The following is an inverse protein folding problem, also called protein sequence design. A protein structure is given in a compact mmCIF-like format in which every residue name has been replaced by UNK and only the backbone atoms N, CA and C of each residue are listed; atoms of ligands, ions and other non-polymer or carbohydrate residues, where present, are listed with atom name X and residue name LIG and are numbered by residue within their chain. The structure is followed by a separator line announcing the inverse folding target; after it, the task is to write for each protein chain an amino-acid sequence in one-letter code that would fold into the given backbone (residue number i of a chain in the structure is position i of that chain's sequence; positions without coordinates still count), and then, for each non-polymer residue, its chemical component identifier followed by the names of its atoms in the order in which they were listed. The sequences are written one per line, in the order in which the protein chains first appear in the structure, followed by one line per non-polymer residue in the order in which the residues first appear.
data_IF_278779725870
#
_entry.id   IF_278779725870
#
_cell.length_a   1.000
_cell.length_b   1.000
_cell.length_c   1.000
_cell.angle_alpha   90.00
_cell.angle_beta   90.00
_cell.angle_gamma   90.00
#
_symmetry.space_group_name_H-M   'P 1'
#
loop_
_entity.id
_entity.type
_entity.pdbx_description
1 polymer ?
#
# COMPACT_ATOMS: atom_id res chain seq x y z
N UNK A 1 58.47 43.36 0.87
CA UNK A 1 57.22 43.06 1.87
C UNK A 1 56.11 43.00 1.08
N UNK A 2 56.10 41.77 -0.04
CA UNK A 2 55.40 41.69 -1.17
C UNK A 2 55.17 39.95 -1.60
N UNK A 3 54.27 39.42 -0.28
CA UNK A 3 54.41 38.08 -0.55
C UNK A 3 53.20 37.55 -0.20
N UNK A 4 52.71 37.96 0.70
CA UNK A 4 51.31 37.16 1.70
C UNK A 4 50.12 36.82 1.26
N UNK A 5 49.94 38.31 0.71
CA UNK A 5 48.51 37.73 0.02
C UNK A 5 47.94 37.27 -0.84
N UNK A 6 48.87 36.55 -1.81
CA UNK A 6 47.81 35.85 -2.73
C UNK A 6 47.88 34.31 -2.62
N UNK A 7 48.45 33.86 -1.10
CA UNK A 7 48.41 32.49 -0.48
C UNK A 7 47.16 32.28 0.38
N UNK A 8 46.41 33.16 0.31
CA UNK A 8 44.84 33.15 1.85
C UNK A 8 43.75 33.19 1.04
N UNK A 9 44.05 34.29 -0.53
CA UNK A 9 42.34 33.80 -1.36
C UNK A 9 42.56 32.48 -2.25
N UNK A 10 43.01 31.62 -2.29
CA UNK A 10 43.25 30.09 -2.81
C UNK A 10 42.81 29.51 -2.14
N UNK A 11 43.20 29.13 -0.72
CA UNK A 11 42.04 28.47 0.40
C UNK A 11 40.91 29.08 0.48
N UNK A 12 40.67 29.91 0.38
CA UNK A 12 39.34 30.18 0.36
C UNK A 12 38.27 30.20 -0.82
N UNK A 13 39.10 30.02 -1.75
CA UNK A 13 38.10 29.45 -3.09
C UNK A 13 38.23 28.21 -3.60
N UNK A 14 38.88 27.15 -2.66
CA UNK A 14 38.61 25.64 -2.27
C UNK A 14 37.85 25.39 -1.56
N UNK A 15 37.21 25.81 -0.10
CA UNK A 15 36.59 25.57 0.47
C UNK A 15 34.90 25.75 0.06
N UNK A 16 35.00 26.42 -1.04
CA UNK A 16 33.39 26.47 -1.53
C UNK A 16 33.24 25.59 -2.52
N UNK A 17 34.04 25.02 -3.41
CA UNK A 17 33.98 23.95 -4.29
C UNK A 17 34.00 22.71 -3.67
N UNK A 18 34.03 22.48 -2.08
CA UNK A 18 34.75 21.20 -1.85
C UNK A 18 33.36 20.01 -1.12
N UNK A 19 32.03 20.91 -1.02
CA UNK A 19 30.80 20.72 -0.29
C UNK A 19 30.10 20.13 -1.79
N UNK A 20 30.42 19.34 -1.90
CA UNK A 20 29.29 17.76 -2.72
C UNK A 20 28.06 17.68 -2.05
N UNK A 21 27.04 19.23 -1.72
CA UNK A 21 25.74 18.22 -0.44
C UNK A 21 25.17 17.16 -1.81
N UNK A 22 25.75 15.91 -0.65
CA UNK A 22 25.27 14.58 -1.61
C UNK A 22 23.72 14.83 -0.48
N UNK A 23 23.22 16.35 -0.88
CA UNK A 23 21.51 16.03 -1.21
C UNK A 23 20.92 14.72 -1.43
N UNK A 24 20.48 13.57 -0.48
CA UNK A 24 19.84 12.17 -1.04
C UNK A 24 18.46 13.41 -1.53
N UNK A 25 18.36 13.32 -2.93
CA UNK A 25 17.68 13.29 -3.70
C UNK A 25 16.76 12.49 -3.27
N UNK A 26 15.15 12.94 -2.55
CA UNK A 26 14.44 11.38 -2.34
C UNK A 26 13.85 10.81 -3.16
N UNK A 27 14.48 9.59 -3.38
CA UNK A 27 14.05 8.57 -4.41
C UNK A 27 12.59 9.17 -4.78
N UNK A 28 12.26 9.68 -5.75
CA UNK A 28 10.75 9.66 -6.18
C UNK A 28 10.38 8.66 -6.48
N UNK A 29 9.27 8.27 -6.05
CA UNK A 29 8.54 6.66 -6.46
C UNK A 29 8.76 6.62 -8.48
N UNK A 30 9.11 5.94 -8.37
CA UNK A 30 8.93 5.40 -9.90
C UNK A 30 7.04 5.14 -9.82
N UNK A 31 6.57 5.14 -10.58
CA UNK A 31 5.34 5.07 -11.50
C UNK A 31 5.33 3.89 -11.86
N UNK A 32 4.60 2.94 -11.72
CA UNK A 32 4.45 1.44 -12.45
C UNK A 32 2.86 1.25 -12.67
N UNK A 33 2.84 1.61 -14.08
CA UNK A 33 1.39 1.41 -14.75
C UNK A 33 0.73 0.32 -15.67
N UNK A 34 0.14 -0.35 -15.09
CA UNK A 34 -0.55 -1.35 -15.73
C UNK A 34 -0.61 -1.37 -17.15
N UNK A 35 -0.20 -1.91 -18.38
CA UNK A 35 -0.10 -1.86 -19.64
C UNK A 35 -1.44 -2.56 -19.81
N UNK A 36 -1.44 -1.42 -20.97
CA UNK A 36 -3.05 -1.67 -22.02
C UNK A 36 -3.34 -3.19 -22.47
N UNK A 37 -2.19 -4.15 -22.46
CA UNK A 37 -1.65 -5.70 -22.68
C UNK A 37 -2.39 -6.27 -21.66
N UNK A 38 -2.02 -5.48 -20.23
CA UNK A 38 -2.47 -6.44 -18.82
C UNK A 38 -1.27 -7.31 -18.60
N UNK A 39 -1.37 -8.77 -17.78
CA UNK A 39 -0.67 -9.50 -17.69
C UNK A 39 -0.23 -9.91 -16.36
N UNK A 40 0.43 -10.81 -15.85
CA UNK A 40 1.52 -11.23 -14.50
C UNK A 40 2.09 -10.04 -14.12
N UNK A 41 1.65 -10.13 -12.93
CA UNK A 41 2.77 -8.85 -11.84
C UNK A 41 4.33 -9.08 -11.85
N UNK A 42 4.51 -10.73 -11.99
CA UNK A 42 5.90 -10.67 -12.14
C UNK A 42 6.87 -10.14 -13.65
N UNK A 43 5.72 -10.08 -14.87
CA UNK A 43 6.17 -9.64 -15.89
C UNK A 43 6.82 -8.31 -16.40
N UNK A 44 7.50 -8.10 -16.75
CA UNK A 44 8.33 -6.54 -17.10
C UNK A 44 6.92 -6.08 -18.23
N UNK A 45 6.42 -7.11 -19.07
CA UNK A 45 5.54 -6.66 -20.01
C UNK A 45 4.13 -5.86 -19.72
N UNK A 46 3.94 -6.48 -18.72
CA UNK A 46 2.63 -6.28 -17.43
C UNK A 46 2.38 -4.65 -17.83
N UNK A 47 3.84 -3.73 -17.61
CA UNK A 47 4.25 -2.60 -16.65
C UNK A 47 4.68 -1.40 -18.21
N UNK A 48 4.04 -0.23 -18.00
CA UNK A 48 4.45 0.48 -19.21
C UNK A 48 5.83 0.75 -19.40
N UNK A 49 6.48 0.80 -18.04
CA UNK A 49 7.61 1.51 -18.01
C UNK A 49 9.06 0.14 -17.95
N UNK A 50 8.47 -1.08 -18.08
CA UNK A 50 9.15 -1.95 -18.22
C UNK A 50 9.65 -2.68 -17.31
N UNK A 51 9.29 -2.58 -16.25
CA UNK A 51 9.41 -3.34 -15.07
C UNK A 51 8.68 -3.07 -13.73
N UNK A 52 9.01 -5.06 -13.17
CA UNK A 52 7.86 -4.92 -12.46
C UNK A 52 8.21 -4.12 -10.73
N UNK A 53 6.97 -3.99 -10.38
CA UNK A 53 6.96 -2.89 -9.29
C UNK A 53 7.48 -3.44 -8.06
N UNK A 54 8.70 -2.75 -7.32
CA UNK A 54 9.02 -2.92 -5.69
C UNK A 54 8.49 -2.09 -4.57
N UNK A 55 8.86 -2.62 -4.01
CA UNK A 55 7.92 -1.64 -2.36
C UNK A 55 8.10 -0.07 -2.32
N UNK A 56 9.10 -0.09 -3.09
CA UNK A 56 9.55 1.62 -3.38
C UNK A 56 8.69 2.36 -5.10
N UNK A 57 8.12 1.39 -5.14
CA UNK A 57 6.89 1.89 -6.53
C UNK A 57 5.45 2.27 -6.03
N UNK A 58 5.06 3.44 -6.79
CA UNK A 58 3.82 3.79 -6.89
C UNK A 58 2.79 2.90 -8.37
N UNK A 59 2.33 1.97 -7.99
CA UNK A 59 1.34 0.92 -9.14
C UNK A 59 0.09 2.00 -9.04
N UNK A 60 -0.39 2.27 -10.45
CA UNK A 60 -1.16 2.70 -10.90
C UNK A 60 -1.97 2.22 -12.12
N UNK A 61 -2.89 2.59 -12.62
CA UNK A 61 -3.68 2.30 -13.88
C UNK A 61 -4.57 3.20 -14.11
N UNK A 62 -4.87 3.03 -15.89
CA UNK A 62 -5.83 4.23 -16.19
C UNK A 62 -7.02 3.09 -16.77
N UNK A 63 -8.10 3.96 -17.43
CA UNK A 63 -9.17 3.16 -17.75
C UNK A 63 -8.55 2.20 -19.53
N UNK A 64 -7.61 2.23 -19.65
CA UNK A 64 -7.34 1.42 -21.14
C UNK A 64 -6.18 0.37 -20.51
N UNK A 65 -5.57 0.48 -19.64
CA UNK A 65 -5.22 -0.72 -18.65
C UNK A 65 -5.88 -2.22 -18.74
N UNK A 66 -5.02 -2.96 -19.64
CA UNK A 66 -5.01 -4.73 -19.64
C UNK A 66 -5.31 -5.29 -18.20
N UNK A 67 -6.16 -6.53 -18.25
CA UNK A 67 -6.42 -7.44 -16.91
C UNK A 67 -5.01 -7.36 -15.80
N UNK A 68 -4.94 -7.77 -14.68
CA UNK A 68 -3.91 -7.95 -13.70
C UNK A 68 -4.18 -9.08 -13.16
N UNK A 69 -2.94 -9.90 -13.19
CA UNK A 69 -3.24 -10.93 -12.63
C UNK A 69 -1.82 -10.83 -11.47
N UNK A 70 -1.99 -11.35 -10.34
CA UNK A 70 -1.34 -10.91 -8.80
C UNK A 70 -0.98 -12.47 -9.01
N UNK A 71 -0.01 -12.85 -9.62
CA UNK A 71 0.83 -14.40 -9.65
C UNK A 71 1.60 -14.83 -9.17
N UNK A 72 2.74 -13.96 -8.31
CA UNK A 72 3.57 -13.81 -7.63
C UNK A 72 3.79 -13.01 -6.46
N UNK A 73 3.90 -13.32 -5.43
CA UNK A 73 4.41 -12.23 -3.74
C UNK A 73 4.80 -10.67 -4.68
N UNK A 74 3.81 -10.13 -4.27
CA UNK A 74 3.77 -8.69 -4.90
C UNK A 74 4.28 -7.37 -3.64
N UNK A 75 4.79 -6.81 -4.26
CA UNK A 75 5.17 -5.65 -2.94
C UNK A 75 4.90 -4.29 -3.59
N UNK A 76 4.32 -3.30 -3.73
CA UNK A 76 4.39 -1.88 -4.20
C UNK A 76 4.01 -0.70 -2.69
N UNK A 77 4.81 0.57 -2.94
CA UNK A 77 4.57 1.46 -2.19
C UNK A 77 2.93 1.85 -1.72
N UNK A 78 2.27 1.95 -2.82
CA UNK A 78 0.96 2.66 -2.77
C UNK A 78 -0.04 1.57 -4.48
N UNK A 79 -1.14 1.02 -4.24
CA UNK A 79 -1.91 0.37 -5.15
C UNK A 79 -3.13 1.22 -5.21
N UNK A 80 -3.01 2.22 -6.31
CA UNK A 80 -4.29 2.82 -6.01
C UNK A 80 -4.74 3.23 -7.96
N UNK A 81 -5.52 2.23 -8.44
CA UNK A 81 -6.66 2.03 -9.00
C UNK A 81 -8.01 2.81 -9.88
N UNK A 82 -7.50 3.91 -9.38
CA UNK A 82 -8.32 4.98 -9.95
C UNK A 82 -8.22 5.41 -11.07
N UNK A 83 -10.28 5.21 -11.26
CA UNK A 83 -10.15 4.94 -13.39
C UNK A 83 -9.89 3.46 -13.69
N UNK A 84 -8.91 2.13 -13.15
CA UNK A 84 -9.02 1.15 -13.60
C UNK A 84 -11.12 0.27 -13.86
N UNK A 85 -11.05 -0.02 -15.33
CA UNK A 85 -12.59 -1.01 -15.90
C UNK A 85 -11.89 -2.17 -15.57
N UNK A 86 -11.28 -2.98 -15.24
CA UNK A 86 -10.82 -4.06 -15.96
C UNK A 86 -10.72 -5.19 -14.90
N UNK A 87 -10.06 -6.39 -15.20
CA UNK A 87 -10.03 -7.57 -13.29
C UNK A 87 -8.77 -7.44 -12.82
N UNK A 88 -8.56 -7.65 -11.91
CA UNK A 88 -7.45 -7.59 -10.81
C UNK A 88 -8.03 -9.10 -10.69
N UNK A 89 -7.06 -10.24 -10.91
CA UNK A 89 -6.85 -11.59 -10.64
C UNK A 89 -5.98 -11.67 -9.42
N UNK A 90 -5.98 -12.39 -8.50
CA UNK A 90 -5.30 -12.20 -7.23
C UNK A 90 -4.93 -13.84 -6.88
N UNK A 91 -4.27 -14.62 -7.33
CA UNK A 91 -3.95 -16.23 -7.26
C UNK A 91 -3.78 -16.40 -5.77
N UNK A 92 -4.16 -17.76 -5.87
CA UNK A 92 -4.35 -18.60 -4.12
C UNK A 92 -2.86 -18.32 -3.85
N UNK A 93 -2.30 -18.25 -2.65
CA UNK A 93 -1.33 -18.04 -1.66
C UNK A 93 -0.25 -17.05 -2.42
N UNK A 94 -1.03 -15.95 -2.72
CA UNK A 94 -0.09 -14.99 -2.79
C UNK A 94 -0.36 -13.64 -2.46
N UNK A 95 0.81 -13.04 -1.43
CA UNK A 95 0.41 -12.13 -0.61
C UNK A 95 1.07 -10.77 -1.67
N UNK A 96 -0.04 -9.73 -1.59
CA UNK A 96 0.63 -8.60 -2.03
C UNK A 96 0.48 -7.08 -0.91
N UNK A 97 1.61 -7.17 -0.42
CA UNK A 97 2.44 -6.31 0.64
C UNK A 97 2.51 -4.59 0.34
N UNK A 98 1.65 -4.00 0.52
CA UNK A 98 1.63 -2.33 0.04
C UNK A 98 2.28 -1.93 1.48
N UNK A 99 2.69 -0.13 1.01
CA UNK A 99 3.52 0.50 2.06
C UNK A 99 5.05 0.35 2.18
N UNK A 100 5.71 1.42 2.23
CA UNK A 100 6.99 1.55 2.97
C UNK A 100 7.54 2.63 4.03
N UNK A 101 8.63 2.91 4.23
CA UNK A 101 8.69 4.54 5.29
C UNK A 101 8.22 5.33 4.77
N UNK A 102 7.48 5.92 3.85
CA UNK A 102 7.09 6.71 2.80
C UNK A 102 5.48 6.85 2.52
N UNK A 103 4.88 7.67 2.47
CA UNK A 103 3.39 7.67 2.07
C UNK A 103 3.46 7.58 0.65
N UNK A 104 2.50 6.50 0.08
CA UNK A 104 1.98 7.17 -1.37
C UNK A 104 1.48 8.09 -2.05
N UNK A 105 1.49 8.94 -3.15
CA UNK A 105 0.91 9.66 -3.94
C UNK A 105 -0.48 9.59 -3.23
N UNK A 106 -0.69 11.36 -2.80
CA UNK A 106 -2.18 11.30 -2.41
C UNK A 106 -2.55 10.76 -0.94
N UNK A 107 -1.23 10.49 -0.40
CA UNK A 107 -1.40 9.58 0.90
C UNK A 107 -1.93 8.14 0.92
N UNK A 108 -2.22 8.15 -0.50
CA UNK A 108 -3.08 6.48 -0.82
C UNK A 108 -1.98 5.83 -0.66
N UNK A 109 -2.76 4.71 0.32
CA UNK A 109 -1.83 3.31 0.32
C UNK A 109 -2.73 1.99 -0.87
N UNK A 110 -4.08 2.10 -0.68
CA UNK A 110 -4.92 1.09 -1.59
C UNK A 110 -5.96 2.32 -1.92
N UNK A 111 -6.33 2.08 -3.40
CA UNK A 111 -7.27 2.56 -3.47
C UNK A 111 -7.97 2.10 -5.08
N UNK A 112 -9.51 1.51 -4.60
CA UNK A 112 -9.95 0.77 -5.80
C UNK A 112 -11.60 1.96 -6.28
N UNK A 113 -11.23 1.72 -7.60
CA UNK A 113 -12.66 2.35 -7.65
C UNK A 113 -14.16 1.33 -7.44
N UNK A 114 -15.24 2.42 -7.19
CA UNK A 114 -16.40 1.85 -7.20
C UNK A 114 -17.08 1.49 -7.54
N UNK A 115 -17.01 1.07 -9.01
CA UNK A 115 -17.61 0.70 -9.94
C UNK A 115 -16.69 0.25 -11.18
N UNK A 116 -17.58 -0.23 -12.28
CA UNK A 116 -16.73 -0.61 -13.44
C UNK A 116 -15.63 -1.84 -13.48
N UNK A 117 -15.01 -2.45 -12.72
CA UNK A 117 -13.81 -3.03 -12.20
C UNK A 117 -14.70 -4.36 -11.76
N UNK A 118 -13.66 -5.42 -11.50
CA UNK A 118 -13.71 -6.78 -10.81
C UNK A 118 -12.71 -7.19 -10.34
N UNK A 119 -12.71 -7.48 -8.86
CA UNK A 119 -11.48 -7.74 -7.90
C UNK A 119 -11.57 -9.65 -8.12
N UNK A 120 -11.00 -10.42 -8.46
CA UNK A 120 -11.46 -11.76 -7.95
C UNK A 120 -10.27 -12.42 -7.43
N UNK A 121 -10.08 -12.98 -6.48
CA UNK A 121 -8.78 -13.59 -5.80
C UNK A 121 -9.27 -14.90 -5.65
N UNK A 122 -8.15 -16.01 -4.97
CA UNK A 122 -8.05 -16.94 -4.73
C UNK A 122 -8.40 -17.31 -3.19
N UNK A 123 -8.53 -18.77 -2.96
CA UNK A 123 -8.55 -19.06 -1.21
C UNK A 123 -7.10 -18.81 -0.69
N UNK A 124 -7.11 -18.23 0.15
CA UNK A 124 -5.90 -17.88 1.00
C UNK A 124 -4.69 -16.88 0.21
N UNK A 125 -5.25 -16.01 -0.23
CA UNK A 125 -4.44 -14.53 -0.93
C UNK A 125 -4.23 -13.59 0.26
N UNK A 126 -3.57 -12.70 0.56
CA UNK A 126 -3.67 -12.01 1.36
C UNK A 126 -3.15 -10.41 0.88
N UNK A 127 -4.08 -9.32 1.86
CA UNK A 127 -3.72 -8.03 1.41
C UNK A 127 -2.88 -7.49 2.92
N UNK A 128 -1.28 -7.56 3.29
CA UNK A 128 -0.84 -6.37 4.30
C UNK A 128 -0.19 -5.18 3.94
N UNK A 129 -1.13 -4.45 4.54
CA UNK A 129 -0.24 -3.16 4.38
C UNK A 129 0.68 -3.12 5.72
N UNK A 130 2.17 -2.60 5.67
CA UNK A 130 3.35 -2.96 6.02
C UNK A 130 4.13 -1.04 6.13
N UNK A 131 3.67 -0.44 5.80
CA UNK A 131 3.99 0.94 5.72
C UNK A 131 4.38 1.42 6.83
N UNK A 132 5.25 1.67 7.29
CA UNK A 132 5.66 2.42 8.51
C UNK A 132 5.86 4.24 8.48
N UNK A 133 4.83 4.32 7.55
CA UNK A 133 5.16 5.86 7.88
C UNK A 133 3.87 6.36 8.67
N UNK A 134 4.43 7.33 9.58
CA UNK A 134 3.41 8.29 10.28
C UNK A 134 2.54 9.10 9.53
N UNK A 135 2.66 9.60 8.50
CA UNK A 135 1.44 10.03 7.53
C UNK A 135 0.29 8.83 7.52
N UNK A 136 -0.75 9.29 7.92
CA UNK A 136 -2.14 8.92 7.61
C UNK A 136 -1.99 8.51 6.40
N UNK A 137 -2.46 7.38 6.04
CA UNK A 137 -2.74 6.98 4.54
C UNK A 137 -4.02 6.17 4.24
N UNK A 138 -4.79 6.62 3.36
CA UNK A 138 -6.14 6.26 2.46
C UNK A 138 -5.86 4.89 2.03
N UNK A 139 -7.15 4.49 2.76
CA UNK A 139 -7.86 2.89 2.31
C UNK A 139 -8.60 2.90 2.23
N UNK A 140 -8.82 2.69 0.67
CA UNK A 140 -10.55 2.28 0.04
C UNK A 140 -10.61 1.03 -0.62
N UNK A 141 -11.41 0.15 -0.49
CA UNK A 141 -12.37 -0.94 -1.06
C UNK A 141 -12.98 -0.78 -2.35
N UNK A 142 -13.32 0.19 -2.58
CA UNK A 142 -14.46 0.78 -3.55
C UNK A 142 -15.47 0.01 -3.12
N UNK A 143 -16.06 -0.31 -1.92
CA UNK A 143 -17.45 -0.75 -1.35
C UNK A 143 -17.95 -2.03 -1.96
N UNK A 144 -16.53 -2.73 -2.98
CA UNK A 144 -16.60 -4.05 -3.17
C UNK A 144 -16.71 -5.10 -1.92
N UNK A 145 -17.57 -6.32 -2.30
CA UNK A 145 -17.56 -7.35 -1.54
C UNK A 145 -16.33 -8.12 -2.27
N UNK A 146 -15.46 -8.56 -1.64
CA UNK A 146 -14.47 -9.35 -1.65
C UNK A 146 -14.74 -10.88 -1.93
N UNK A 147 -15.91 -11.55 -3.11
CA UNK A 147 -16.00 -12.41 -3.33
C UNK A 147 -15.38 -13.44 -3.81
N UNK A 148 -14.97 -14.77 -3.12
CA UNK A 148 -14.37 -16.28 -3.30
C UNK A 148 -13.18 -16.30 -2.38
N UNK A 149 -12.67 -15.40 -2.06
CA UNK A 149 -11.42 -14.97 -1.09
C UNK A 149 -11.33 -15.63 0.50
N UNK A 150 -10.73 -16.17 0.67
CA UNK A 150 -10.15 -16.97 1.99
C UNK A 150 -9.33 -16.17 2.74
N UNK A 151 -9.66 -14.72 2.67
CA UNK A 151 -8.31 -13.73 2.78
C UNK A 151 -8.16 -13.06 4.49
N UNK A 152 -7.08 -12.78 4.35
CA UNK A 152 -6.53 -12.09 5.39
C UNK A 152 -6.31 -10.55 4.66
N UNK A 153 -6.64 -9.69 5.23
CA UNK A 153 -6.63 -8.46 5.52
C UNK A 153 -5.65 -7.65 6.74
N UNK A 154 -4.18 -7.42 6.43
CA UNK A 154 -3.48 -7.15 7.39
C UNK A 154 -2.78 -5.94 7.97
N UNK A 155 -2.87 -5.14 9.12
CA UNK A 155 -2.50 -3.67 9.14
C UNK A 155 -0.97 -3.93 10.42
N UNK A 156 0.26 -4.42 9.36
CA UNK A 156 1.36 -4.17 10.37
C UNK A 156 2.96 -3.49 9.76
N UNK A 157 2.43 -2.16 10.05
CA UNK A 157 3.59 -1.51 10.12
C UNK A 157 3.63 -0.85 11.35
N UNK A 158 4.86 -0.74 12.19
CA UNK A 158 5.24 0.51 12.83
C UNK A 158 5.66 1.13 13.45
N UNK A 159 4.31 2.14 13.37
CA UNK A 159 4.54 3.65 13.49
C UNK A 159 3.77 4.24 12.19
N UNK A 160 2.82 2.51 11.71
CA UNK A 160 1.98 3.42 10.38
C UNK A 160 0.93 3.56 10.79
N UNK A 161 0.45 4.30 10.17
CA UNK A 161 -1.26 5.05 10.02
C UNK A 161 -2.53 5.07 9.07
N UNK A 162 -3.13 4.12 9.16
CA UNK A 162 -3.98 3.78 8.30
C UNK A 162 -5.26 4.54 8.51
N UNK A 163 -6.28 5.21 7.67
CA UNK A 163 -7.78 5.54 7.40
C UNK A 163 -8.53 4.94 6.18
N UNK A 164 -9.69 4.20 6.86
CA UNK A 164 -10.39 3.58 5.76
C UNK A 164 -11.73 5.19 5.31
N UNK A 165 -11.51 4.88 3.93
CA UNK A 165 -11.93 5.80 3.25
C UNK A 165 -13.54 5.44 2.14
N UNK A 166 -13.19 3.89 2.30
CA UNK A 166 -14.09 3.03 1.89
C UNK A 166 -14.35 1.54 2.71
N UNK A 167 -15.47 1.26 2.96
CA UNK A 167 -15.81 0.08 3.74
C UNK A 167 -14.96 -1.08 2.98
N UNK A 168 -14.95 -2.16 4.38
CA UNK A 168 -13.95 -3.26 4.37
C UNK A 168 -15.18 -4.38 4.27
N UNK A 169 -15.38 -5.51 2.76
CA UNK A 169 -16.53 -6.40 3.24
C UNK A 169 -16.19 -7.42 2.28
N UNK A 170 -15.62 -8.51 3.17
CA UNK A 170 -15.14 -9.91 3.36
C UNK A 170 -16.49 -10.57 3.66
N UNK A 171 -17.78 -10.78 3.59
CA UNK A 171 -18.73 -11.34 3.66
C UNK A 171 -18.69 -12.89 3.10
N UNK A 172 -17.81 -13.14 2.11
CA UNK A 172 -18.71 -14.15 0.94
C UNK A 172 -17.04 -15.45 1.41
N UNK A 173 -17.12 -15.48 2.66
CA UNK A 173 -15.79 -16.61 3.15
C UNK A 173 -16.04 -17.14 4.55
N UNK A 174 -15.59 -18.27 4.80
CA UNK A 174 -15.79 -18.89 5.93
C UNK A 174 -14.51 -18.46 6.41
N UNK A 175 -13.24 -18.06 6.53
CA UNK A 175 -12.49 -17.33 7.26
C UNK A 175 -11.82 -16.22 7.23
N UNK A 176 -11.89 -14.96 6.76
CA UNK A 176 -12.24 -13.27 5.83
C UNK A 176 -11.59 -12.95 7.47
N UNK A 177 -10.62 -13.06 7.56
CA UNK A 177 -9.92 -12.13 8.97
C UNK A 177 -9.40 -10.38 8.44
N UNK A 178 -9.49 -9.80 9.35
CA UNK A 178 -9.15 -8.14 9.19
C UNK A 178 -8.52 -8.63 10.54
N UNK A 179 -7.06 -8.08 10.44
CA UNK A 179 -5.91 -8.17 11.24
C UNK A 179 -5.39 -6.87 11.58
N UNK A 180 -5.49 -6.14 12.85
CA UNK A 180 -4.44 -5.26 13.15
C UNK A 180 -3.34 -5.59 14.29
N UNK A 181 -1.80 -5.72 13.77
CA UNK A 181 -0.51 -6.04 14.61
C UNK A 181 0.26 -5.22 14.98
N UNK A 182 0.02 -4.00 14.35
CA UNK A 182 1.13 -3.30 14.33
C UNK A 182 0.62 -1.63 13.76
N UNK A 183 1.05 -0.51 14.50
CA UNK A 183 0.34 0.83 14.50
C UNK A 183 -1.11 1.33 14.52
N UNK A 184 -1.66 2.54 13.92
CA UNK A 184 -3.25 2.89 13.50
C UNK A 184 -4.33 2.59 12.89
N UNK A 185 -4.94 1.92 12.72
CA UNK A 185 -6.04 1.92 12.14
C UNK A 185 -7.55 2.94 12.88
N UNK A 186 -7.51 3.98 11.56
CA UNK A 186 -8.95 4.18 11.95
C UNK A 186 -9.96 4.01 10.87
N UNK A 187 -10.76 3.70 11.32
CA UNK A 187 -12.25 2.81 10.57
C UNK A 187 -12.55 4.35 9.66
N UNK A 188 -12.73 5.36 10.54
CA UNK A 188 -13.72 6.87 10.47
C UNK A 188 -14.55 6.78 9.77
N UNK A 189 -15.27 6.13 10.71
CA UNK A 189 -16.55 5.55 10.54
C UNK A 189 -17.55 4.67 9.15
N UNK A 190 -16.21 4.29 8.90
CA UNK A 190 -16.86 3.10 7.65
C UNK A 190 -17.25 1.46 8.69
N UNK A 191 -17.18 0.78 7.53
CA UNK A 191 -18.36 -0.77 8.14
C UNK A 191 -17.03 -1.44 7.58
N UNK A 192 -16.61 -2.30 8.91
CA UNK A 192 -16.37 -3.22 8.53
C UNK A 192 -16.35 -4.61 8.98
N UNK A 193 -16.57 -5.52 8.06
CA UNK A 193 -17.34 -6.66 7.68
C UNK A 193 -16.23 -8.21 7.54
N UNK A 194 -16.70 -8.77 8.25
CA UNK A 194 -15.44 -10.21 8.18
C UNK A 194 -15.77 -11.10 8.90
N UNK A 195 -15.09 -12.46 8.75
CA UNK A 195 -15.95 -13.68 9.73
C UNK A 195 -15.14 -13.21 11.37
N UNK A 196 -13.76 -12.75 11.36
CA UNK A 196 -12.80 -12.62 12.38
C UNK A 196 -12.81 -10.91 12.48
N UNK A 197 -12.44 -10.01 13.01
CA UNK A 197 -11.14 -8.71 13.29
C UNK A 197 -10.23 -9.75 14.91
N UNK A 198 -9.42 -9.35 14.47
CA UNK A 198 -7.82 -9.70 15.73
C UNK A 198 -7.10 -8.88 15.46
N UNK A 199 -7.17 -8.27 16.71
CA UNK A 199 -5.94 -7.43 17.00
C UNK A 199 -5.77 -7.30 18.91
N UNK A 200 -5.16 -9.03 18.90
CA UNK A 200 -5.22 -9.53 20.23
C UNK A 200 -3.46 -9.90 20.35
N UNK A 201 -2.12 -9.22 20.73
CA UNK A 201 -1.21 -9.43 20.87
C UNK A 201 -0.47 -8.32 21.31
N UNK A 202 0.84 -8.36 22.00
CA UNK A 202 1.70 -6.96 22.72
C UNK A 202 2.00 -5.68 22.27
N UNK A 203 2.17 -6.01 20.66
CA UNK A 203 2.80 -4.76 20.28
C UNK A 203 2.07 -3.10 20.21
N UNK A 204 2.26 -2.38 20.20
CA UNK A 204 1.81 -0.98 20.08
C UNK A 204 0.61 -1.30 18.89
N UNK A 205 -0.65 -1.10 19.13
CA UNK A 205 -1.89 -0.65 18.46
C UNK A 205 -2.69 0.28 18.54
N UNK A 206 -3.18 1.16 17.59
CA UNK A 206 -4.05 2.38 18.16
C UNK A 206 -5.60 1.61 16.68
N UNK A 207 -6.57 1.18 17.45
CA UNK A 207 -7.64 1.00 16.71
C UNK A 207 -9.01 2.31 16.81
N UNK A 208 -9.10 3.34 16.09
CA UNK A 208 -10.24 4.23 16.29
C UNK A 208 -11.26 3.86 15.22
N UNK A 209 -12.52 4.09 16.10
CA UNK A 209 -14.11 3.45 15.37
C UNK A 209 -14.61 4.88 14.68
N UNK A 210 -14.66 5.72 15.82
CA UNK A 210 -15.72 6.83 15.41
C UNK A 210 -17.01 6.32 15.32
N UNK A 211 -17.60 6.26 14.12
CA UNK A 211 -19.50 6.13 14.30
C UNK A 211 -19.08 4.53 13.36
N UNK A 212 -18.01 3.63 13.38
CA UNK A 212 -18.32 2.79 12.50
C UNK A 212 -19.18 1.48 13.34
N UNK A 213 -19.12 0.63 12.24
CA UNK A 213 -19.97 -1.08 12.90
C UNK A 213 -18.50 -2.16 12.28
N UNK A 214 -18.47 -2.96 13.61
CA UNK A 214 -17.57 -4.03 12.98
C UNK A 214 -18.81 -5.27 13.03
N UNK A 215 -18.50 -5.57 11.94
CA UNK A 215 -19.67 -6.94 11.87
C UNK A 215 -18.82 -8.10 11.22
N UNK A 216 -18.90 -9.11 12.43
CA UNK A 216 -18.25 -10.14 12.66
C UNK A 216 -18.60 -11.20 12.60
N UNK A 217 -18.69 -12.72 12.29
CA UNK A 217 -19.48 -13.89 12.17
C UNK A 217 -19.06 -14.73 13.13
N UNK A 218 -18.04 -14.80 13.46
CA UNK A 218 -17.16 -15.39 14.52
C UNK A 218 -16.31 -14.36 15.55
N UNK A 219 -16.81 -14.34 16.81
CA UNK A 219 -16.34 -14.07 18.36
C UNK A 219 -15.10 -14.99 18.55
N UNK A 220 -13.94 -14.62 18.02
CA UNK A 220 -12.75 -15.44 18.67
C UNK A 220 -11.91 -14.31 19.42
N UNK A 221 -11.70 -14.68 20.87
CA UNK A 221 -10.67 -13.68 21.81
C UNK A 221 -10.21 -12.04 20.71
N UNK A 222 -10.93 -10.93 20.32
CA UNK A 222 -11.16 -10.42 19.33
C UNK A 222 -10.26 -8.88 19.31
N UNK A 223 -10.21 -8.68 20.92
CA UNK A 223 -9.76 -7.82 21.95
C UNK A 223 -9.11 -7.81 22.95
N UNK A 224 -7.60 -7.77 22.97
CA UNK A 224 -7.02 -7.79 24.39
C UNK A 224 -6.17 -5.73 24.80
#
# INVERSE_FOLDING_TARGET
MKFVKTKILLFSLLLVAGVLVFIPTAAHAATRTIADGGGNWNSTGTWVEGAVPTSADDVVATATSGNLTINAAATARSFDLTGYVRTVTHSIFISLSIGDATAGVGDNALIWPSSGWTYTGGTVSNISFVSTSATVQNVNFGGKAMAGLGQTITFNGVGGSWKLTGAINLTNTTSATVTLTNGTLDTNGQTVTATTFYSNNSNTRTLTLGASSINVSELRNALK
#
